data_IF_049030163452
#
_entry.id   IF_049030163452
#
_cell.length_a   1.000
_cell.length_b   1.000
_cell.length_c   1.000
_cell.angle_alpha   90.00
_cell.angle_beta   90.00
_cell.angle_gamma   90.00
#
_symmetry.space_group_name_H-M   'P 1'
#
loop_
_entity.id
_entity.type
_entity.pdbx_description
1 polymer ?
#
# COMPACT_ATOMS: atom_id res chain seq x y z
N UNK A 1 8.87 5.27 9.02
CA UNK A 1 8.46 5.34 7.60
C UNK A 1 7.83 3.93 7.62
N UNK A 2 6.93 3.27 7.20
CA UNK A 2 6.38 1.70 6.75
C UNK A 2 7.40 1.74 5.72
N UNK A 3 8.21 0.44 5.58
CA UNK A 3 8.74 -0.03 4.34
C UNK A 3 7.89 -1.03 3.75
N UNK A 4 8.44 -0.70 2.59
CA UNK A 4 7.37 -1.47 1.65
C UNK A 4 8.02 -2.80 0.82
N UNK A 5 7.74 -3.68 1.61
CA UNK A 5 8.36 -4.92 1.52
C UNK A 5 7.57 -5.94 0.16
N UNK A 6 8.52 -6.58 -0.65
CA UNK A 6 7.46 -7.27 -1.50
C UNK A 6 8.62 -8.64 -2.21
N UNK A 7 7.82 -9.27 -2.50
CA UNK A 7 8.65 -10.70 -3.07
C UNK A 7 7.81 -11.17 -4.49
N UNK A 8 8.60 -11.83 -5.76
CA UNK A 8 7.96 -12.29 -6.85
C UNK A 8 7.07 -13.31 -6.68
N UNK A 9 6.49 -13.89 -6.04
CA UNK A 9 6.17 -15.17 -5.81
C UNK A 9 6.02 -15.61 -4.23
N UNK A 10 4.52 -15.96 -3.72
CA UNK A 10 4.29 -17.06 -3.15
C UNK A 10 3.74 -18.34 -3.46
N UNK A 11 4.21 -19.45 -3.59
CA UNK A 11 3.93 -20.71 -3.86
C UNK A 11 4.64 -22.03 -2.74
N UNK A 12 5.03 -21.63 -1.74
CA UNK A 12 5.28 -22.85 -0.79
C UNK A 12 5.24 -22.23 0.69
N UNK A 13 5.57 -23.44 1.36
CA UNK A 13 4.81 -22.98 2.70
C UNK A 13 6.30 -22.00 3.34
N UNK A 14 7.23 -22.17 2.74
CA UNK A 14 8.22 -21.65 3.27
C UNK A 14 8.13 -19.96 3.00
N UNK A 15 7.80 -20.01 2.38
CA UNK A 15 7.47 -18.59 1.52
C UNK A 15 6.57 -17.81 1.99
N UNK A 16 4.83 -18.34 2.70
CA UNK A 16 3.95 -18.02 3.43
C UNK A 16 4.52 -17.86 4.81
N UNK A 17 5.11 -18.76 5.66
CA UNK A 17 5.69 -18.38 6.56
C UNK A 17 6.37 -17.00 7.05
N UNK A 18 7.49 -16.84 5.97
CA UNK A 18 7.70 -15.58 6.09
C UNK A 18 7.01 -14.49 5.66
N UNK A 19 6.14 -14.37 4.98
CA UNK A 19 4.88 -13.42 4.85
C UNK A 19 4.21 -13.44 5.69
N UNK A 20 4.01 -14.34 7.05
CA UNK A 20 3.19 -14.18 7.42
C UNK A 20 4.23 -13.10 9.62
N UNK A 21 5.23 -13.29 9.22
CA UNK A 21 6.39 -12.93 10.24
C UNK A 21 6.84 -11.45 9.55
N UNK A 22 6.37 -10.89 7.99
CA UNK A 22 6.81 -9.56 7.83
C UNK A 22 5.12 -9.02 7.93
N UNK A 23 4.20 -9.92 7.91
CA UNK A 23 2.69 -9.22 8.00
C UNK A 23 2.26 -8.02 7.23
N UNK A 24 3.23 -7.48 6.40
CA UNK A 24 2.52 -6.35 5.38
C UNK A 24 3.32 -6.80 4.26
N UNK A 25 3.27 -7.79 3.04
CA UNK A 25 3.61 -7.92 1.71
C UNK A 25 3.44 -7.91 0.19
N UNK A 26 3.37 -7.03 -0.46
CA UNK A 26 2.82 -7.24 -1.65
C UNK A 26 3.74 -8.48 -2.77
N UNK A 27 3.35 -8.52 -3.27
CA UNK A 27 3.42 -10.18 -4.58
C UNK A 27 3.32 -9.43 -5.68
N UNK A 28 4.35 -9.76 -6.49
CA UNK A 28 4.15 -9.43 -7.76
C UNK A 28 3.77 -10.25 -9.12
N UNK A 29 3.32 -11.78 -8.41
CA UNK A 29 2.25 -12.65 -9.45
C UNK A 29 2.12 -13.83 -8.66
N UNK A 30 0.78 -13.68 -8.46
CA UNK A 30 -0.26 -12.81 -8.95
C UNK A 30 -0.73 -11.85 -8.05
N UNK A 31 -0.59 -10.68 -8.81
CA UNK A 31 -0.03 -9.39 -7.98
C UNK A 31 -1.60 -8.62 -7.02
N UNK A 32 -0.60 -9.03 -5.80
CA UNK A 32 -1.39 -8.96 -4.43
C UNK A 32 -0.76 -8.17 -3.45
N UNK A 33 -1.66 -7.68 -2.50
CA UNK A 33 -1.29 -7.35 -1.19
C UNK A 33 -1.67 -8.21 0.19
N UNK A 34 -0.68 -8.94 0.65
CA UNK A 34 -1.20 -9.79 1.73
C UNK A 34 -0.63 -9.26 2.82
N UNK A 35 -1.79 -9.38 4.13
CA UNK A 35 -1.66 -8.73 5.20
C UNK A 35 -1.90 -9.78 6.28
N UNK A 36 -1.11 -10.13 7.43
CA UNK A 36 -1.37 -10.69 8.69
C UNK A 36 -2.08 -9.53 9.80
N UNK A 37 -2.93 -9.74 9.95
CA UNK A 37 -3.97 -9.24 11.26
C UNK A 37 -3.81 -10.14 12.34
N UNK A 38 -4.09 -9.28 13.84
CA UNK A 38 -3.65 -10.30 15.25
C UNK A 38 -2.38 -10.44 15.61
N UNK A 39 -2.37 -10.18 17.05
CA UNK A 39 -1.53 -10.46 17.95
C UNK A 39 -1.16 -11.78 18.80
N UNK A 40 -1.90 -12.49 18.44
CA UNK A 40 -1.86 -14.05 18.61
C UNK A 40 -2.36 -15.40 17.38
N UNK A 41 -1.98 -16.35 17.83
CA UNK A 41 -2.05 -17.65 17.51
C UNK A 41 -3.86 -17.68 17.14
N UNK A 42 -4.54 -17.78 18.24
CA UNK A 42 -5.69 -17.61 18.24
C UNK A 42 -6.56 -16.90 17.26
N UNK A 43 -6.39 -15.53 17.34
CA UNK A 43 -6.93 -14.44 16.58
C UNK A 43 -5.71 -13.78 15.50
N UNK A 44 -6.16 -14.80 14.39
CA UNK A 44 -5.36 -14.89 13.56
C UNK A 44 -6.25 -14.29 11.96
N UNK A 45 -5.60 -13.64 11.60
CA UNK A 45 -7.01 -12.78 9.99
C UNK A 45 -5.47 -12.03 9.50
N UNK A 46 -5.81 -13.15 7.83
CA UNK A 46 -5.07 -13.17 6.64
C UNK A 46 -5.85 -12.27 5.30
N UNK A 47 -5.67 -11.20 5.33
CA UNK A 47 -6.31 -10.00 4.59
C UNK A 47 -5.51 -10.20 3.10
N UNK A 48 -5.85 -10.87 2.08
CA UNK A 48 -5.24 -10.75 0.69
C UNK A 48 -5.98 -9.83 -0.52
N UNK A 49 -5.57 -8.43 -0.93
CA UNK A 49 -6.07 -8.00 -2.15
C UNK A 49 -5.79 -8.05 -3.03
N UNK A 50 -6.41 -8.80 -4.29
CA UNK A 50 -5.84 -8.29 -5.65
C UNK A 50 -5.62 -6.90 -6.15
N UNK A 51 -4.45 -7.03 -6.63
CA UNK A 51 -3.64 -5.34 -6.63
C UNK A 51 -3.52 -5.33 -7.92
N UNK A 52 -4.17 -6.42 -9.36
CA UNK A 52 -3.90 -6.08 -10.79
C UNK A 52 -4.50 -4.90 -11.17
N UNK A 53 -5.73 -4.60 -10.39
CA UNK A 53 -5.73 -2.91 -10.84
C UNK A 53 -5.38 -2.00 -9.83
N UNK A 54 -5.02 -1.84 -8.82
CA UNK A 54 -4.23 -0.91 -7.88
C UNK A 54 -4.10 0.28 -7.91
N UNK A 55 -4.29 1.63 -7.92
CA UNK A 55 -4.08 2.63 -7.89
C UNK A 55 -4.55 3.00 -9.28
N UNK A 56 -5.82 1.88 -10.01
CA UNK A 56 -6.82 2.75 -11.14
C UNK A 56 -8.01 3.57 -10.64
N UNK A 57 -8.09 4.46 -11.39
CA UNK A 57 -9.35 5.14 -11.22
C UNK A 57 -10.62 4.59 -11.85
N UNK A 58 -11.46 4.36 -11.02
CA UNK A 58 -13.26 3.72 -11.38
C UNK A 58 -13.27 2.29 -11.36
N UNK A 59 -11.98 1.93 -10.81
CA UNK A 59 -11.92 0.20 -10.97
C UNK A 59 -11.87 -0.40 -9.32
N UNK A 60 -12.33 -1.39 -9.06
CA UNK A 60 -12.51 -1.98 -7.80
C UNK A 60 -11.83 -3.31 -7.74
N UNK A 61 -11.47 -3.17 -6.47
CA UNK A 61 -10.42 -5.09 -6.22
C UNK A 61 -11.28 -5.60 -5.42
N UNK A 62 -10.86 -6.91 -5.16
CA UNK A 62 -11.78 -7.83 -4.62
C UNK A 62 -10.44 -7.87 -3.44
N UNK A 63 -11.22 -8.13 -2.00
CA UNK A 63 -10.32 -8.29 -0.96
C UNK A 63 -10.84 -9.72 -0.19
N UNK A 64 -10.44 -10.00 -0.24
CA UNK A 64 -10.49 -11.19 1.21
C UNK A 64 -9.86 -11.28 2.25
N UNK A 65 -10.56 -11.81 3.52
CA UNK A 65 -10.14 -11.60 4.95
C UNK A 65 -10.18 -13.19 5.32
N UNK A 66 -9.12 -14.19 5.95
CA UNK A 66 -9.37 -15.38 5.95
C UNK A 66 -9.22 -15.36 7.46
N UNK A 67 -10.14 -15.66 8.60
CA UNK A 67 -10.56 -14.98 9.84
C UNK A 67 -10.27 -16.65 10.94
N UNK A 68 -9.52 -16.63 12.05
CA UNK A 68 -9.62 -17.53 12.41
C UNK A 68 -8.66 -17.77 13.44
N UNK A 69 -7.86 -19.36 13.53
CA UNK A 69 -6.72 -19.63 14.22
C UNK A 69 -5.74 -19.74 13.21
N UNK A 70 -4.21 -19.43 13.46
CA UNK A 70 -2.75 -19.43 12.25
C UNK A 70 -3.10 -21.20 11.79
N UNK A 71 -3.18 -22.17 12.64
CA UNK A 71 -3.04 -23.51 12.24
C UNK A 71 -4.84 -23.45 11.11
N UNK A 72 -5.80 -23.42 10.98
CA UNK A 72 -6.31 -23.59 10.24
C UNK A 72 -6.43 -22.52 8.92
N UNK A 73 -5.56 -21.11 8.99
CA UNK A 73 -5.42 -20.88 7.99
C UNK A 73 -4.28 -21.25 7.25
N UNK A 74 -3.32 -21.85 8.03
CA UNK A 74 -1.93 -22.77 7.35
C UNK A 74 -2.39 -23.87 6.67
N UNK A 75 -4.06 -24.68 7.15
CA UNK A 75 -4.31 -25.68 6.95
C UNK A 75 -5.20 -25.29 5.09
N UNK A 76 -5.87 -24.51 5.48
CA UNK A 76 -6.40 -23.70 3.99
C UNK A 76 -5.77 -23.27 3.08
N UNK A 77 -4.15 -22.91 3.26
CA UNK A 77 -2.70 -22.74 2.67
C UNK A 77 -2.64 -24.09 1.57
N UNK A 78 -2.38 -24.69 2.60
CA UNK A 78 -1.92 -26.31 2.29
C UNK A 78 -2.99 -26.74 1.14
N UNK A 79 -4.40 -27.17 1.23
CA UNK A 79 -5.08 -27.73 0.65
C UNK A 79 -4.99 -26.66 -0.87
N UNK A 80 -5.13 -25.43 -0.87
CA UNK A 80 -4.55 -24.77 -2.21
C UNK A 80 -2.95 -25.22 -2.69
N UNK A 81 -2.32 -25.77 -1.97
CA UNK A 81 -0.99 -26.10 -2.45
C UNK A 81 0.17 -25.09 -2.02
N UNK A 82 -0.52 -24.20 -1.36
CA UNK A 82 0.69 -23.11 -1.37
C UNK A 82 0.65 -22.09 -2.57
N UNK A 83 -0.44 -22.36 -3.15
CA UNK A 83 -0.05 -21.05 -4.52
C UNK A 83 -1.55 -19.91 -4.00
N UNK A 84 -0.67 -18.80 -3.91
CA UNK A 84 -1.58 -17.79 -3.68
C UNK A 84 -2.36 -17.48 -5.09
N UNK A 85 -1.77 -17.76 -6.26
CA UNK A 85 -2.94 -17.74 -7.27
C UNK A 85 -4.44 -18.91 -7.03
N UNK A 86 -3.60 -19.73 -6.68
CA UNK A 86 -4.94 -20.58 -6.21
C UNK A 86 -5.96 -20.29 -4.91
N UNK A 87 -5.52 -19.61 -3.88
CA UNK A 87 -5.88 -19.23 -2.77
C UNK A 87 -6.66 -18.22 -3.51
N UNK A 88 -6.77 -17.54 -4.21
CA UNK A 88 -7.14 -15.97 -5.24
C UNK A 88 -8.57 -16.87 -6.01
N UNK A 89 -8.10 -17.87 -6.19
CA UNK A 89 -9.14 -18.84 -7.37
C UNK A 89 -10.45 -19.31 -6.63
N UNK A 90 -9.74 -19.85 -5.64
CA UNK A 90 -10.98 -20.26 -3.96
C UNK A 90 -11.45 -19.80 -3.79
N UNK A 91 -10.81 -18.31 -3.05
CA UNK A 91 -11.67 -17.38 -2.38
C UNK A 91 -12.46 -16.53 -2.93
N UNK A 92 -12.68 -16.36 -4.43
CA UNK A 92 -12.88 -15.76 -5.71
C UNK A 92 -14.31 -16.40 -5.91
N UNK A 93 -14.45 -18.23 -5.78
CA UNK A 93 -15.24 -18.73 -5.99
C UNK A 93 -16.47 -19.05 -5.01
N UNK A 94 -16.20 -18.51 -3.72
CA UNK A 94 -17.18 -17.96 -3.02
C UNK A 94 -18.15 -16.57 -3.18
N UNK A 95 -19.13 -16.77 -3.04
CA UNK A 95 -20.09 -16.09 -2.67
C UNK A 95 -20.17 -15.04 -1.50
N UNK A 96 -19.12 -13.99 -1.27
CA UNK A 96 -18.95 -13.29 -0.32
C UNK A 96 -19.96 -12.47 -0.17
N UNK A 97 -21.12 -12.42 0.06
CA UNK A 97 -21.94 -10.83 0.23
C UNK A 97 -21.57 -10.22 1.09
N UNK A 98 -21.62 -8.91 0.68
CA UNK A 98 -20.92 -7.95 1.75
C UNK A 98 -21.65 -7.83 2.97
N UNK A 99 -20.93 -8.24 3.82
CA UNK A 99 -21.40 -8.47 5.58
C UNK A 99 -20.99 -9.29 5.76
N UNK A 100 -21.37 -10.65 5.42
CA UNK A 100 -21.62 -12.09 5.67
C UNK A 100 -20.48 -12.26 5.28
N UNK A 101 -19.90 -13.82 6.33
CA UNK A 101 -18.91 -14.73 6.01
C UNK A 101 -19.46 -16.02 5.78
N UNK A 102 -18.20 -16.58 4.91
CA UNK A 102 -18.89 -18.07 4.47
C UNK A 102 -18.20 -19.10 5.81
N UNK A 103 -18.73 -19.78 6.41
CA UNK A 103 -17.67 -20.58 7.37
C UNK A 103 -16.77 -21.58 6.58
N UNK A 104 -15.73 -21.66 7.07
CA UNK A 104 -15.00 -22.85 6.23
C UNK A 104 -14.56 -24.25 7.10
N UNK A 105 -14.66 -23.68 8.56
CA UNK A 105 -14.07 -24.68 9.25
C UNK A 105 -14.95 -24.06 10.85
N UNK A 106 -14.94 -24.69 11.77
CA UNK A 106 -15.30 -24.40 12.90
C UNK A 106 -14.94 -23.13 13.70
N UNK A 107 -13.57 -22.83 13.18
CA UNK A 107 -12.99 -21.07 13.69
C UNK A 107 -12.64 -20.41 12.36
N UNK A 108 -12.25 -21.16 11.32
CA UNK A 108 -12.11 -20.24 10.49
C UNK A 108 -13.25 -20.13 9.31
N UNK A 109 -13.47 -18.86 8.89
CA UNK A 109 -14.40 -17.77 8.45
C UNK A 109 -13.55 -17.04 7.27
N UNK A 110 -14.40 -17.13 5.97
CA UNK A 110 -14.00 -16.16 4.69
C UNK A 110 -15.18 -14.79 4.89
N UNK A 111 -14.65 -13.86 4.53
CA UNK A 111 -15.03 -12.55 4.29
C UNK A 111 -14.25 -12.06 2.91
N UNK A 112 -15.14 -11.26 1.73
CA UNK A 112 -15.54 -10.65 0.51
C UNK A 112 -15.45 -9.15 0.74
N UNK A 113 -14.48 -8.57 0.38
CA UNK A 113 -15.18 -7.03 0.25
C UNK A 113 -14.12 -7.03 -1.23
N UNK A 114 -15.47 -5.47 -1.20
CA UNK A 114 -14.79 -4.78 -2.59
C UNK A 114 -14.22 -3.61 -1.97
N UNK A 115 -12.63 -3.03 -2.88
CA UNK A 115 -12.42 -1.88 -2.51
C UNK A 115 -12.33 -0.59 -3.38
N UNK A 116 -12.16 0.51 -3.46
CA UNK A 116 -12.04 0.87 -4.70
C UNK A 116 -10.29 1.19 -4.79
N UNK A 117 -10.47 0.99 -6.10
CA UNK A 117 -8.83 0.55 -6.72
C UNK A 117 -7.91 1.66 -6.45
N UNK A 118 -7.72 3.06 -6.62
CA UNK A 118 -7.70 4.38 -5.98
C UNK A 118 -6.93 4.82 -5.10
N UNK A 119 -7.67 3.68 -4.01
CA UNK A 119 -7.14 3.95 -2.62
C UNK A 119 -6.13 3.00 -2.19
N UNK A 120 -6.16 1.63 -2.72
CA UNK A 120 -4.90 0.92 -2.85
C UNK A 120 -3.80 0.55 -3.34
N UNK A 121 -2.50 0.70 -2.57
CA UNK A 121 -1.33 0.94 -2.79
C UNK A 121 -0.81 -0.24 -3.66
N UNK A 122 0.26 -0.47 -4.72
CA UNK A 122 0.65 -1.24 -5.08
C UNK A 122 2.33 -0.85 -6.04
N UNK A 123 3.27 -1.68 -4.99
CA UNK A 123 3.98 -0.90 -5.49
C UNK A 123 5.01 -1.21 -7.43
N UNK A 124 4.12 -2.12 -7.35
CA UNK A 124 4.40 -2.84 -9.01
C UNK A 124 3.25 -2.53 -10.39
N UNK A 125 2.23 -1.09 -9.32
CA UNK A 125 1.42 -0.07 -10.27
C UNK A 125 2.15 1.06 -10.81
N UNK A 126 2.72 1.24 -9.68
CA UNK A 126 3.25 3.07 -9.80
C UNK A 126 3.63 3.07 -11.44
N UNK A 127 4.67 2.27 -12.15
CA UNK A 127 4.40 1.72 -14.06
C UNK A 127 3.12 2.14 -14.38
N UNK A 128 1.84 1.52 -13.96
CA UNK A 128 0.88 2.00 -14.94
C UNK A 128 0.17 3.56 -14.47
N UNK A 129 0.73 4.08 -13.57
CA UNK A 129 -0.34 5.34 -13.38
C UNK A 129 0.17 6.37 -14.56
N UNK A 130 -1.13 6.72 -15.06
CA UNK A 130 -1.04 8.20 -15.98
C UNK A 130 0.19 9.38 -15.54
N UNK A 131 1.38 9.66 -16.19
CA UNK A 131 2.35 10.45 -15.70
C UNK A 131 1.52 11.67 -16.27
N UNK A 132 1.83 12.73 -15.52
CA UNK A 132 1.53 14.44 -15.40
C UNK A 132 2.06 14.47 -16.88
N UNK A 133 0.92 15.22 -17.29
CA UNK A 133 1.29 15.71 -18.94
C UNK A 133 1.72 17.30 -18.96
N UNK A 134 1.32 18.36 -18.29
CA UNK A 134 1.41 19.71 -17.72
C UNK A 134 0.60 19.73 -16.40
N UNK A 135 1.19 21.14 -16.24
CA UNK A 135 1.00 21.53 -14.41
C UNK A 135 -0.69 21.74 -14.40
N UNK A 136 -1.18 21.35 -13.10
CA UNK A 136 -2.39 21.40 -13.27
C UNK A 136 -2.33 22.72 -13.03
N UNK A 137 -3.69 23.42 -13.03
CA UNK A 137 -4.01 25.14 -12.70
C UNK A 137 -4.48 24.96 -11.14
N UNK A 138 -4.43 23.59 -10.07
CA UNK A 138 -4.65 23.05 -8.73
C UNK A 138 -3.87 22.09 -8.64
N UNK A 139 -3.00 21.99 -7.68
CA UNK A 139 -2.65 20.82 -7.04
C UNK A 139 -3.42 20.62 -6.52
N UNK A 140 -2.83 18.76 -6.44
CA UNK A 140 -4.07 17.38 -5.72
C UNK A 140 -3.22 16.54 -5.41
N UNK A 141 -3.48 15.98 -3.87
CA UNK A 141 -2.66 14.96 -3.58
C UNK A 141 -2.73 13.51 -5.10
N UNK A 142 -3.74 13.06 -5.69
CA UNK A 142 -3.83 12.46 -6.91
C UNK A 142 -2.76 13.14 -7.78
N UNK A 143 -2.46 14.50 -8.55
CA UNK A 143 -1.44 15.06 -8.84
C UNK A 143 0.01 14.52 -8.77
N UNK A 144 -0.33 14.68 -7.25
CA UNK A 144 1.55 13.99 -6.89
C UNK A 144 2.03 13.02 -6.95
N UNK A 145 0.75 11.73 -6.55
CA UNK A 145 0.88 10.45 -6.69
C UNK A 145 1.34 10.26 -8.29
N UNK A 146 0.96 10.97 -9.20
CA UNK A 146 1.20 10.67 -10.48
C UNK A 146 2.55 11.11 -10.85
N UNK A 147 2.90 12.00 -10.37
CA UNK A 147 4.23 13.00 -10.22
C UNK A 147 5.11 11.97 -9.70
N UNK A 148 5.10 11.71 -8.50
CA UNK A 148 6.01 10.40 -8.05
C UNK A 148 5.73 9.30 -8.10
N UNK A 149 5.10 9.05 -8.68
CA UNK A 149 4.84 7.38 -9.23
C UNK A 149 5.63 7.64 -11.25
N UNK A 150 5.63 8.26 -11.71
CA UNK A 150 5.85 8.50 -12.76
C UNK A 150 7.41 9.14 -13.39
N UNK A 151 7.95 10.23 -12.39
CA UNK A 151 8.63 10.99 -12.84
C UNK A 151 9.87 11.17 -12.13
N UNK A 152 10.87 9.99 -12.65
CA UNK A 152 12.33 9.73 -11.78
C UNK A 152 13.22 11.70 -11.05
N UNK A 153 12.43 12.02 -11.96
CA UNK A 153 13.59 13.44 -12.16
C UNK A 153 13.01 14.75 -11.10
N UNK A 154 11.53 14.04 -10.25
CA UNK A 154 10.80 14.87 -9.23
C UNK A 154 11.79 14.88 -7.78
N UNK A 155 12.21 15.42 -7.30
CA UNK A 155 12.61 15.43 -6.08
C UNK A 155 12.35 15.70 -4.98
N UNK A 156 11.92 14.87 -3.66
CA UNK A 156 11.24 15.33 -2.76
C UNK A 156 12.91 15.20 -1.64
N UNK A 157 12.17 16.42 -0.54
CA UNK A 157 12.85 16.58 0.54
C UNK A 157 12.24 16.97 1.56
N UNK A 158 12.51 16.36 2.99
CA UNK A 158 11.75 16.58 4.09
C UNK A 158 12.10 17.87 4.46
N UNK A 159 10.80 19.10 4.65
CA UNK A 159 11.36 20.08 5.11
C UNK A 159 11.49 19.81 6.64
N UNK A 160 10.65 18.73 7.17
CA UNK A 160 10.79 18.68 8.62
C UNK A 160 9.99 17.27 8.92
N UNK A 161 10.16 16.36 10.08
CA UNK A 161 9.84 15.28 10.16
C UNK A 161 9.76 15.47 12.45
N UNK A 162 8.73 14.93 13.06
CA UNK A 162 8.63 15.00 14.41
C UNK A 162 8.54 13.71 14.74
N UNK A 163 8.71 13.35 15.66
CA UNK A 163 8.38 12.23 16.92
C UNK A 163 8.12 12.79 17.89
N UNK A 164 8.24 11.39 18.91
CA UNK A 164 8.07 11.90 20.30
C UNK A 164 9.47 12.49 21.39
N UNK A 165 10.34 11.78 20.56
CA UNK A 165 11.93 12.56 21.04
C UNK A 165 11.80 13.77 20.75
N UNK A 166 11.76 14.96 20.95
CA UNK A 166 12.43 16.13 20.47
C UNK A 166 13.83 16.25 20.28
N UNK A 167 14.66 15.70 21.30
CA UNK A 167 15.86 15.72 21.21
C UNK A 167 16.69 14.85 20.47
N UNK A 168 15.99 13.88 19.83
CA UNK A 168 16.70 13.04 18.75
C UNK A 168 16.29 13.41 17.66
N UNK A 169 15.10 14.05 17.31
CA UNK A 169 14.94 15.15 16.32
C UNK A 169 15.88 16.17 15.73
N UNK A 170 15.85 17.56 16.81
CA UNK A 170 17.04 18.11 16.85
C UNK A 170 18.45 17.75 16.48
N UNK A 171 18.57 16.72 17.43
CA UNK A 171 19.74 15.84 17.17
C UNK A 171 19.92 15.64 15.14
N UNK A 172 19.03 14.94 14.61
CA UNK A 172 18.87 14.54 13.03
C UNK A 172 18.42 16.04 12.46
N UNK A 173 18.72 17.07 13.42
CA UNK A 173 18.02 18.53 12.36
C UNK A 173 16.86 18.43 11.52
N UNK A 174 16.04 17.70 12.31
CA UNK A 174 14.25 17.33 12.14
C UNK A 174 14.28 16.64 10.95
N UNK A 175 14.63 15.63 10.36
CA UNK A 175 15.12 15.01 9.23
C UNK A 175 15.25 15.82 8.09
N UNK A 176 15.46 17.39 8.00
CA UNK A 176 15.59 18.20 7.38
C UNK A 176 16.65 17.71 6.14
N UNK A 177 16.42 18.10 4.86
CA UNK A 177 16.51 17.68 3.49
C UNK A 177 17.01 16.39 2.98
N UNK A 178 16.32 15.22 4.09
CA UNK A 178 16.64 13.80 3.82
C UNK A 178 15.20 13.89 2.87
N UNK A 179 15.67 12.80 1.85
CA UNK A 179 15.67 11.95 0.92
C UNK A 179 14.12 10.99 1.72
N UNK A 180 13.03 11.12 1.35
CA UNK A 180 12.33 9.91 2.08
C UNK A 180 12.13 8.97 0.82
N UNK A 181 12.06 7.56 1.55
CA UNK A 181 11.60 6.06 0.83
C UNK A 181 10.45 6.82 -0.31
N UNK A 182 10.96 6.68 -1.16
CA UNK A 182 9.66 7.44 -2.47
C UNK A 182 8.27 6.06 -2.32
N UNK A 183 8.89 4.64 -2.35
CA UNK A 183 7.31 4.23 -2.21
C UNK A 183 6.98 3.94 -0.93
N UNK A 184 7.21 4.13 0.29
CA UNK A 184 6.70 4.61 1.37
C UNK A 184 6.27 5.78 1.59
N UNK A 185 6.30 7.01 1.05
CA UNK A 185 5.48 7.70 0.82
C UNK A 185 4.40 8.10 -0.18
N UNK A 186 4.67 7.18 -1.76
CA UNK A 186 3.50 6.85 -2.47
C UNK A 186 2.52 5.83 -1.61
N UNK A 187 3.10 5.18 -1.29
CA UNK A 187 2.37 4.90 -0.20
C UNK A 187 1.20 5.11 0.86
N UNK A 188 1.65 5.82 1.65
CA UNK A 188 0.78 6.95 2.34
C UNK A 188 -0.50 7.54 1.70
N UNK A 189 0.37 8.35 0.56
CA UNK A 189 -0.27 9.25 -0.41
C UNK A 189 -1.48 8.85 -0.66
N UNK A 190 -1.86 7.36 -1.21
CA UNK A 190 -2.66 6.89 -1.83
C UNK A 190 -3.41 6.29 -0.75
N UNK A 191 -3.03 5.70 0.22
CA UNK A 191 -3.89 5.09 1.22
C UNK A 191 -4.54 5.94 1.83
N UNK A 192 -3.52 7.57 2.02
CA UNK A 192 -4.34 7.88 3.19
C UNK A 192 -4.67 9.30 2.88
N UNK A 193 -4.22 9.60 1.25
CA UNK A 193 -4.22 10.88 0.55
C UNK A 193 -5.14 12.04 1.00
N UNK A 194 -6.47 12.21 2.13
CA UNK A 194 -7.63 12.97 2.22
C UNK A 194 -6.91 13.73 3.42
N UNK A 195 -5.84 13.03 4.16
CA UNK A 195 -5.05 13.22 5.56
C UNK A 195 -4.07 14.73 5.18
N UNK A 196 -3.59 14.21 3.74
CA UNK A 196 -2.70 15.29 3.37
C UNK A 196 -3.07 16.92 3.07
N UNK A 197 -2.31 17.57 3.26
CA UNK A 197 -2.27 19.23 2.63
C UNK A 197 -1.21 19.21 2.16
N UNK A 198 -1.71 20.31 0.78
CA UNK A 198 -0.81 20.59 -0.13
C UNK A 198 -0.96 22.24 0.02
N UNK A 199 -0.32 22.92 -0.28
CA UNK A 199 0.93 24.22 -0.45
C UNK A 199 1.57 24.37 -1.49
N UNK A 200 1.35 25.42 -2.30
CA UNK A 200 2.06 26.16 -3.39
C UNK A 200 2.17 27.21 -2.98
N UNK A 201 4.13 27.68 -2.97
CA UNK A 201 4.15 28.66 -2.54
C UNK A 201 5.41 29.26 -3.91
N UNK A 202 6.36 30.12 -3.59
CA UNK A 202 7.04 30.94 -4.43
C UNK A 202 8.56 30.02 -4.79
N UNK A 203 8.58 29.02 -3.74
CA UNK A 203 9.43 27.98 -3.99
C UNK A 203 9.41 26.35 -4.04
N UNK A 204 7.86 26.12 -4.11
CA UNK A 204 7.41 25.40 -4.86
C UNK A 204 6.14 24.36 -4.55
N UNK A 205 6.40 23.49 -4.95
CA UNK A 205 5.03 22.42 -4.40
C UNK A 205 5.23 21.50 -2.90
N UNK A 206 4.87 21.71 -1.61
CA UNK A 206 4.99 21.26 -0.35
C UNK A 206 3.56 20.27 0.14
N UNK A 207 3.89 19.52 0.44
CA UNK A 207 2.78 18.45 1.03
C UNK A 207 3.30 17.83 2.91
N UNK A 208 2.16 18.27 3.66
CA UNK A 208 1.89 17.98 4.50
C UNK A 208 1.05 17.28 5.34
N UNK A 209 1.27 16.27 6.34
CA UNK A 209 0.37 15.58 7.04
C UNK A 209 0.83 15.20 8.38
N UNK A 210 0.07 15.60 9.68
CA UNK A 210 0.19 15.56 10.94
C UNK A 210 2.01 16.30 11.29
N UNK A 211 2.72 15.27 11.55
CA UNK A 211 4.15 15.60 12.24
C UNK A 211 5.34 15.74 10.67
N UNK A 212 4.87 15.76 9.98
CA UNK A 212 5.58 15.44 8.96
C UNK A 212 5.55 16.66 7.58
N UNK A 213 6.03 17.24 6.67
CA UNK A 213 6.16 17.52 5.79
C UNK A 213 6.79 17.70 4.87
N UNK A 214 7.06 18.04 3.42
CA UNK A 214 7.95 17.41 2.17
C UNK A 214 7.89 18.59 1.14
N UNK A 215 8.83 19.19 0.82
CA UNK A 215 8.91 19.82 -0.63
C UNK A 215 9.59 18.71 -1.81
N UNK A 216 8.70 19.48 -2.85
CA UNK A 216 8.67 18.95 -4.19
C UNK A 216 9.26 19.65 -4.71
N UNK A 217 10.41 19.27 -5.55
CA UNK A 217 11.02 20.44 -6.87
C UNK A 217 10.41 19.74 -8.09
N UNK A 218 9.52 20.26 -8.61
CA UNK A 218 8.98 20.16 -10.02
C UNK A 218 10.18 19.91 -11.15
N UNK A 219 9.95 18.51 -12.34
CA UNK A 219 10.66 18.60 -13.48
C UNK A 219 10.73 19.76 -14.31
N UNK A 220 11.78 19.62 -14.65
CA UNK A 220 11.93 20.99 -15.46
C UNK A 220 11.26 20.77 -16.87
N UNK A 221 11.07 19.49 -17.36
CA UNK A 221 9.85 19.55 -18.43
C UNK A 221 8.73 19.70 -17.99
N UNK A 222 8.16 19.82 -16.71
CA UNK A 222 6.59 20.17 -16.88
C UNK A 222 6.52 21.98 -16.61
N UNK A 223 7.99 22.05 -16.18
CA UNK A 223 7.78 24.10 -16.30
C UNK A 223 7.82 24.72 -17.49
N UNK A 224 8.26 24.11 -18.26
CA UNK A 224 8.37 24.38 -19.73
C UNK A 224 7.33 24.17 -20.53
N UNK A 225 6.44 24.02 -20.13
CA UNK A 225 5.46 23.25 -20.72
C UNK A 225 4.03 23.87 -20.86
#
# INVERSE_FOLDING_TARGET
>A
MLKVISTPHLENRAAWVMAFEMRDLFVAQPAAHVRRYGLHKDDFNLVITDTAEAMSRGKTLNRFSLGGNESDVMDFLAICGWSLKKVLEVCAAFDCEPTKHVRLRDTLKLWGYQRDAKIEFCPFAAQRVNPLQKLPKKWTIPHVVRLLARDTDARVKTQWELTDDYKADADRNFGRDHLPDRLALLRELVEAGSAWRIHEDHEGLSISHGQRSYAIHLPDRLIAA
#
